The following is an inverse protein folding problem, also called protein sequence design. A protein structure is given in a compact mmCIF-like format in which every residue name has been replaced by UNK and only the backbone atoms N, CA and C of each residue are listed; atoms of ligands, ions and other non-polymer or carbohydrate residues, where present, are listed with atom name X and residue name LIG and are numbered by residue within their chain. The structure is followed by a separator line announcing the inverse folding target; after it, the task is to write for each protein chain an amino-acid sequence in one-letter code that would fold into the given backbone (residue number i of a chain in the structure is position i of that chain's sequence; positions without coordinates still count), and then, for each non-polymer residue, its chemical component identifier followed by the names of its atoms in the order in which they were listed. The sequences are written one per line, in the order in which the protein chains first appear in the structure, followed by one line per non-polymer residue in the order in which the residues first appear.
data_IF_663386991752
#
_entry.id   IF_663386991752
#
_cell.length_a   1.000
_cell.length_b   1.000
_cell.length_c   1.000
_cell.angle_alpha   90.00
_cell.angle_beta   90.00
_cell.angle_gamma   90.00
#
_symmetry.space_group_name_H-M   'P 1'
#
loop_
_entity.id
_entity.type
_entity.pdbx_description
1 polymer ?
#
# COMPACT_ATOMS: atom_id res chain seq x y z
N UNK A 1 27.89 36.52 27.41
CA UNK A 1 26.39 35.93 27.38
C UNK A 1 26.22 35.25 26.13
N UNK A 2 27.31 33.43 26.35
CA UNK A 2 25.89 32.73 25.64
C UNK A 2 24.64 32.67 25.30
N UNK A 3 23.59 32.60 24.15
CA UNK A 3 22.81 31.66 24.79
C UNK A 3 22.71 31.40 22.75
N UNK A 4 22.22 29.41 23.07
CA UNK A 4 22.78 28.74 21.87
C UNK A 4 21.72 28.36 21.35
N UNK A 5 21.40 28.08 20.29
CA UNK A 5 19.85 27.34 20.02
C UNK A 5 19.73 26.95 17.95
N UNK A 6 20.50 26.73 17.69
CA UNK A 6 20.49 26.50 16.06
C UNK A 6 19.17 25.15 16.10
N UNK A 7 18.41 25.38 16.23
CA UNK A 7 17.35 24.29 16.42
C UNK A 7 17.35 23.72 14.82
N UNK A 8 18.03 23.05 14.44
CA UNK A 8 17.86 22.43 13.02
C UNK A 8 17.06 20.98 13.47
N UNK A 9 16.17 20.98 12.77
CA UNK A 9 15.47 19.61 13.54
C UNK A 9 15.68 18.46 12.52
N UNK A 10 16.69 17.69 12.32
CA UNK A 10 16.94 16.94 11.12
C UNK A 10 15.54 15.79 10.90
N UNK A 11 15.05 16.03 9.86
CA UNK A 11 14.05 15.24 8.98
C UNK A 11 13.78 13.64 9.63
N UNK A 12 12.57 13.12 9.39
CA UNK A 12 12.30 12.16 8.40
C UNK A 12 10.80 12.12 7.56
N UNK A 13 10.45 12.57 6.33
CA UNK A 13 9.27 12.26 5.36
C UNK A 13 9.37 12.73 4.25
N UNK A 14 9.29 12.20 3.18
CA UNK A 14 9.20 12.15 2.19
C UNK A 14 7.42 13.38 1.96
N UNK A 15 7.84 14.41 2.06
CA UNK A 15 5.90 15.03 2.19
C UNK A 15 5.55 14.60 0.38
N UNK A 16 4.47 13.51 0.42
CA UNK A 16 4.63 12.85 -1.33
C UNK A 16 3.84 13.97 -1.88
N UNK A 17 3.79 13.82 -2.59
CA UNK A 17 3.26 15.35 -4.08
C UNK A 17 1.93 14.68 -4.03
N UNK A 18 0.88 15.73 -4.25
CA UNK A 18 -0.12 15.37 -4.39
C UNK A 18 -0.73 14.33 -6.03
N UNK A 19 0.25 14.27 -6.74
CA UNK A 19 0.79 13.45 -8.00
C UNK A 19 0.94 12.34 -7.46
N UNK A 20 2.28 12.58 -6.79
CA UNK A 20 2.86 11.16 -5.88
C UNK A 20 2.17 9.94 -5.53
N UNK A 21 0.65 10.90 -4.76
CA UNK A 21 -0.59 9.91 -4.57
C UNK A 21 -1.68 9.37 -5.12
N UNK A 22 -1.21 10.05 -6.24
CA UNK A 22 -2.61 10.05 -7.38
C UNK A 22 -2.12 8.90 -8.39
N UNK A 23 -0.66 8.71 -8.80
CA UNK A 23 -0.47 7.80 -9.56
C UNK A 23 -0.58 6.27 -9.02
N UNK A 24 -0.17 6.22 -7.71
CA UNK A 24 -0.26 4.68 -6.95
C UNK A 24 -1.87 3.99 -6.95
N UNK A 25 -2.92 4.71 -7.09
CA UNK A 25 -4.23 4.72 -7.17
C UNK A 25 -4.38 3.61 -8.02
N UNK A 26 -3.79 3.61 -9.35
CA UNK A 26 -4.26 2.43 -10.38
C UNK A 26 -3.05 1.53 -10.40
N UNK A 27 -2.23 1.00 -9.66
CA UNK A 27 -1.18 0.12 -9.43
C UNK A 27 -2.00 -1.32 -9.65
N UNK A 28 -2.11 -2.13 -10.30
CA UNK A 28 -2.65 -3.17 -10.31
C UNK A 28 -2.23 -4.21 -9.07
N UNK A 29 -3.06 -4.60 -7.57
CA UNK A 29 -2.64 -5.29 -6.88
C UNK A 29 -1.76 -6.31 -7.31
N UNK A 30 -2.63 -7.42 -8.12
CA UNK A 30 -2.09 -8.87 -8.40
C UNK A 30 -0.58 -9.20 -8.89
N UNK A 31 0.15 -8.52 -9.34
CA UNK A 31 1.60 -8.32 -10.30
C UNK A 31 2.31 -7.71 -8.70
N UNK A 32 1.71 -6.77 -7.98
CA UNK A 32 2.59 -6.08 -6.31
C UNK A 32 2.36 -7.88 -5.64
N UNK A 33 1.61 -7.82 -5.69
CA UNK A 33 1.41 -9.69 -4.64
C UNK A 33 1.97 -10.71 -5.16
N UNK A 34 2.34 -10.75 -6.45
CA UNK A 34 2.90 -11.84 -7.24
C UNK A 34 4.55 -11.90 -6.31
N UNK A 35 5.10 -10.28 -7.11
CA UNK A 35 6.25 -10.07 -7.02
C UNK A 35 6.84 -10.07 -5.67
N UNK A 36 6.35 -10.15 -4.16
CA UNK A 36 6.36 -10.60 -2.77
C UNK A 36 5.83 -12.15 -2.51
N UNK A 37 5.73 -12.78 -3.44
CA UNK A 37 5.12 -14.39 -2.81
C UNK A 37 4.09 -14.46 -2.52
N UNK A 38 3.77 -13.95 -2.34
CA UNK A 38 2.04 -13.50 -1.58
C UNK A 38 1.02 -14.83 -2.54
N UNK A 39 0.67 -15.65 -2.19
CA UNK A 39 -0.47 -16.89 -2.55
C UNK A 39 -1.66 -15.95 -2.75
N UNK A 40 -2.09 -15.82 -4.04
CA UNK A 40 -3.27 -15.20 -4.65
C UNK A 40 -3.94 -16.43 -5.54
N UNK A 41 -5.36 -16.60 -5.36
CA UNK A 41 -5.33 -17.59 -6.38
C UNK A 41 -7.15 -17.09 -7.15
N UNK A 42 -7.16 -16.93 -8.15
CA UNK A 42 -8.11 -16.90 -9.22
C UNK A 42 -9.71 -17.13 -9.01
N UNK A 43 -10.43 -16.28 -9.07
CA UNK A 43 -12.00 -16.35 -8.86
C UNK A 43 -12.65 -15.81 -9.78
N UNK A 44 -14.34 -16.26 -9.90
CA UNK A 44 -15.10 -15.49 -10.98
C UNK A 44 -14.98 -14.13 -11.40
N UNK A 45 -15.31 -13.66 -12.43
CA UNK A 45 -15.51 -11.73 -12.75
C UNK A 45 -13.98 -11.56 -12.38
N UNK A 46 -12.84 -11.88 -12.60
CA UNK A 46 -11.92 -11.35 -12.38
C UNK A 46 -11.63 -10.62 -10.94
N UNK A 47 -12.17 -11.59 -9.96
CA UNK A 47 -11.73 -11.82 -8.52
C UNK A 47 -10.59 -12.63 -7.75
N UNK A 48 -10.07 -12.35 -7.05
CA UNK A 48 -8.43 -13.32 -6.52
C UNK A 48 -9.25 -12.80 -4.76
N UNK A 49 -8.70 -13.70 -4.43
CA UNK A 49 -8.29 -14.21 -2.80
C UNK A 49 -7.30 -14.21 -2.65
N UNK A 50 -6.45 -14.00 -1.35
CA UNK A 50 -5.33 -14.44 -0.47
C UNK A 50 -6.21 -15.19 0.61
N UNK A 51 -5.00 -16.46 0.56
CA UNK A 51 -5.16 -17.32 1.43
C UNK A 51 -4.88 -17.35 2.73
N UNK A 52 -3.65 -16.35 2.85
CA UNK A 52 -3.56 -15.72 4.30
C UNK A 52 -4.41 -14.78 4.66
N UNK A 53 -5.24 -14.33 4.02
CA UNK A 53 -6.52 -12.91 4.37
C UNK A 53 -7.58 -13.62 4.27
N UNK A 54 -8.61 -14.93 4.84
CA UNK A 54 -9.85 -15.12 4.42
C UNK A 54 -10.94 -14.15 4.47
N UNK A 55 -11.48 -13.64 3.31
CA UNK A 55 -13.06 -13.01 3.28
C UNK A 55 -11.95 -11.27 2.56
N UNK A 56 -11.16 -11.64 2.77
CA UNK A 56 -9.44 -10.85 1.41
C UNK A 56 -10.33 -10.64 -0.07
N UNK A 57 -10.81 -10.11 -0.65
CA UNK A 57 -11.05 -9.75 -2.69
C UNK A 57 -10.48 -8.91 -2.92
N UNK A 58 -9.32 -9.11 -3.66
CA UNK A 58 -8.93 -8.08 -4.78
C UNK A 58 -9.75 -8.42 -6.38
N UNK A 59 -9.39 -7.19 -7.03
CA UNK A 59 -9.75 -6.89 -8.22
C UNK A 59 -9.23 -5.56 -8.74
N UNK A 60 -8.46 -6.04 -9.68
CA UNK A 60 -7.72 -4.81 -10.78
C UNK A 60 -6.67 -3.99 -9.58
N UNK A 61 -7.03 -2.79 -8.84
CA UNK A 61 -5.99 -1.92 -8.40
C UNK A 61 -6.83 -1.72 -7.11
N UNK A 62 -8.14 -2.69 -6.67
CA UNK A 62 -8.83 -2.36 -5.40
C UNK A 62 -8.57 -3.35 -4.89
N UNK A 63 -9.33 -3.48 -3.41
CA UNK A 63 -9.40 -4.86 -2.67
C UNK A 63 -10.64 -4.54 -1.49
N UNK A 64 -11.70 -5.25 -0.95
CA UNK A 64 -12.44 -5.35 -0.44
C UNK A 64 -12.21 -6.56 0.87
N UNK A 65 -12.62 -6.39 2.34
CA UNK A 65 -12.68 -7.75 3.40
C UNK A 65 -14.34 -6.98 3.97
N UNK A 66 -15.22 -6.89 3.46
CA UNK A 66 -16.64 -7.41 3.80
C UNK A 66 -16.99 -7.47 5.42
N UNK A 67 -16.29 -8.82 5.85
CA UNK A 67 -16.38 -8.93 7.30
C UNK A 67 -15.41 -8.22 8.70
N UNK A 68 -14.44 -7.30 8.10
CA UNK A 68 -13.69 -6.28 8.74
C UNK A 68 -14.33 -5.06 8.15
N UNK A 69 -15.02 -4.55 7.04
CA UNK A 69 -16.03 -3.28 7.03
C UNK A 69 -14.44 -2.49 6.54
N UNK A 70 -13.63 -3.19 5.71
CA UNK A 70 -12.54 -2.55 5.11
C UNK A 70 -12.59 -2.51 3.58
N UNK A 71 -12.05 -1.55 2.72
CA UNK A 71 -11.63 -1.09 1.76
C UNK A 71 -10.64 -0.47 1.22
N UNK A 72 -9.74 -0.40 -0.13
CA UNK A 72 -9.21 0.48 0.00
C UNK A 72 -8.42 0.06 -1.81
N UNK A 73 -7.20 0.80 -2.51
CA UNK A 73 -6.56 0.82 -3.57
C UNK A 73 -5.34 0.03 -3.00
N UNK A 74 -4.32 -0.38 -3.82
CA UNK A 74 -3.11 -0.58 -3.51
C UNK A 74 -2.41 -0.03 -2.43
N UNK A 75 -2.22 1.11 -2.27
CA UNK A 75 -1.82 1.76 -0.70
C UNK A 75 -2.23 1.55 0.41
N UNK A 76 -3.27 1.64 0.39
CA UNK A 76 -4.61 1.15 1.60
C UNK A 76 -4.26 -0.02 1.90
N UNK A 77 -3.89 -1.34 0.71
CA UNK A 77 -4.03 -2.86 1.23
C UNK A 77 -2.03 -2.81 1.94
N UNK A 78 -1.46 -2.12 1.51
CA UNK A 78 0.01 -1.78 2.05
C UNK A 78 0.08 -1.67 3.75
N UNK A 79 -0.77 -0.41 3.83
CA UNK A 79 -0.82 0.31 5.02
C UNK A 79 -1.57 -0.62 6.21
N UNK A 80 -2.78 -1.20 5.56
CA UNK A 80 -4.19 -1.45 6.52
C UNK A 80 -4.14 -3.25 6.69
N UNK A 81 -3.25 -3.66 5.36
CA UNK A 81 -3.77 -5.44 5.67
C UNK A 81 -2.37 -6.09 5.36
N UNK A 82 -1.06 -5.71 5.00
CA UNK A 82 0.02 -5.67 5.40
C UNK A 82 0.42 -4.89 6.77
N UNK A 83 0.68 -4.16 6.96
CA UNK A 83 1.26 -3.47 8.02
C UNK A 83 2.56 -2.65 7.32
N UNK A 84 2.80 -2.45 5.81
CA UNK A 84 4.25 -2.22 5.93
C UNK A 84 3.90 -0.80 5.24
N UNK A 85 4.07 0.12 5.61
CA UNK A 85 4.34 1.65 5.20
C UNK A 85 5.44 1.84 4.36
N UNK A 86 6.39 1.84 4.50
CA UNK A 86 7.65 1.94 4.42
C UNK A 86 7.98 1.23 2.85
N UNK A 87 7.77 0.35 3.22
CA UNK A 87 8.04 -0.84 1.79
C UNK A 87 6.91 -0.76 0.72
N UNK A 88 5.38 -0.34 1.13
CA UNK A 88 4.72 0.20 -0.19
C UNK A 88 4.85 1.52 -0.87
N UNK A 89 5.87 2.22 -0.59
CA UNK A 89 6.26 3.52 -1.28
C UNK A 89 7.49 3.21 -1.86
N UNK A 90 8.20 2.42 -1.61
CA UNK A 90 9.43 1.98 -2.21
C UNK A 90 9.25 1.12 -3.59
N UNK A 91 8.52 0.66 -3.13
CA UNK A 91 7.95 -0.28 -4.90
C UNK A 91 7.24 0.39 -5.58
N UNK A 92 6.06 1.32 -5.09
CA UNK A 92 4.98 2.12 -5.97
C UNK A 92 6.21 2.98 -6.40
N UNK A 93 7.18 3.82 -6.45
CA UNK A 93 7.88 4.81 -6.05
C UNK A 93 9.57 4.64 -6.82
N UNK A 94 9.82 3.12 -7.40
CA UNK A 94 11.36 2.77 -7.95
C UNK A 94 10.89 3.05 -9.29
N UNK A 95 11.77 3.78 -9.74
CA UNK A 95 11.46 4.05 -11.35
C UNK A 95 12.08 2.48 -11.90
#
# INVERSE_FOLDING_TARGET
MSVIGDGIFPNPSPRWTREQIRAPRQVPLVPLLQKRGVQILPREAGNFILPAYPGLIVKDSYWRWPERNLAGNAIDFFMRVLGLFHDAMRQITAP
#
